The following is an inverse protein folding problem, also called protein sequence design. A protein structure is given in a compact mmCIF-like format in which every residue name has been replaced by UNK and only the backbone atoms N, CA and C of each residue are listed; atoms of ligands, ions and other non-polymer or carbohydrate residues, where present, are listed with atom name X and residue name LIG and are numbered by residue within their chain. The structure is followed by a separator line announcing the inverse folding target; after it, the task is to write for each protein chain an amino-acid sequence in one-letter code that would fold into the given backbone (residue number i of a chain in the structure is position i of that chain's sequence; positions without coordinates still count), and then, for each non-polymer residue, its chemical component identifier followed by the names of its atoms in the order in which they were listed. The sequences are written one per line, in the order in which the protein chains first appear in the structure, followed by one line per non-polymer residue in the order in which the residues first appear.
data_IF_815091908536
#
_entry.id   IF_815091908536
#
_cell.length_a   1.000
_cell.length_b   1.000
_cell.length_c   1.000
_cell.angle_alpha   90.00
_cell.angle_beta   90.00
_cell.angle_gamma   90.00
#
_symmetry.space_group_name_H-M   'P 1'
#
loop_
_entity.id
_entity.type
_entity.pdbx_description
1 polymer ?
#
# COMPACT_ATOMS: atom_id res chain seq x y z
N UNK A 1 17.17 -10.57 21.84
CA UNK A 1 16.00 -10.15 20.62
C UNK A 1 14.81 -11.29 20.86
N UNK A 2 13.77 -10.30 20.69
CA UNK A 2 12.39 -11.44 20.52
C UNK A 2 12.31 -12.18 19.07
N UNK A 3 11.56 -13.38 19.29
CA UNK A 3 11.41 -14.16 18.10
C UNK A 3 9.83 -13.89 17.67
N UNK A 4 9.64 -13.05 16.42
CA UNK A 4 8.19 -12.97 16.09
C UNK A 4 7.76 -13.35 14.68
N UNK A 5 6.91 -13.99 14.40
CA UNK A 5 6.42 -14.16 13.22
C UNK A 5 5.64 -12.97 12.70
N UNK A 6 5.94 -12.46 11.21
CA UNK A 6 5.51 -11.35 11.20
C UNK A 6 4.95 -11.73 9.60
N UNK A 7 4.80 -12.57 8.99
CA UNK A 7 4.21 -13.42 8.15
C UNK A 7 4.22 -14.85 8.33
N UNK A 8 3.05 -15.66 8.44
CA UNK A 8 3.41 -17.10 8.97
C UNK A 8 2.52 -17.78 7.94
N UNK A 9 3.31 -19.45 6.93
CA UNK A 9 3.05 -19.69 6.00
C UNK A 9 2.04 -20.59 5.74
N UNK A 10 1.10 -20.86 7.11
CA UNK A 10 0.31 -21.57 7.67
C UNK A 10 -0.89 -21.06 7.61
N UNK A 11 -1.06 -19.83 7.22
CA UNK A 11 -2.14 -19.12 8.00
C UNK A 11 -2.57 -18.36 6.20
N UNK A 12 -4.10 -18.01 6.59
CA UNK A 12 -4.47 -17.04 4.90
C UNK A 12 -3.75 -16.08 4.41
N UNK A 13 -3.83 -16.27 3.19
CA UNK A 13 -3.70 -15.17 2.84
C UNK A 13 -4.76 -14.24 1.82
N UNK A 14 -5.01 -13.03 2.16
CA UNK A 14 -6.03 -12.12 1.17
C UNK A 14 -5.32 -11.23 0.11
N UNK A 15 -5.00 -11.64 -1.01
CA UNK A 15 -5.12 -10.43 -2.46
C UNK A 15 -5.69 -9.24 -2.37
N UNK A 16 -5.85 -7.85 -1.81
CA UNK A 16 -6.41 -6.76 -2.26
C UNK A 16 -5.27 -6.04 -2.97
N UNK A 17 -6.43 -5.03 -3.97
CA UNK A 17 -6.05 -3.62 -4.34
C UNK A 17 -6.85 -2.73 -3.79
N UNK A 18 -6.02 -1.60 -3.59
CA UNK A 18 -6.56 -0.34 -2.48
C UNK A 18 -6.67 1.11 -3.20
N UNK A 19 -6.53 0.67 -4.68
CA UNK A 19 -6.86 2.42 -5.03
C UNK A 19 -7.39 1.78 -6.93
N UNK A 20 -8.22 2.50 -6.78
CA UNK A 20 -8.66 2.21 -8.47
C UNK A 20 -10.31 3.51 -8.42
N UNK A 21 -10.74 3.19 -9.84
CA UNK A 21 -11.59 4.14 -9.94
C UNK A 21 -12.80 3.40 -10.46
N UNK A 22 -13.93 4.04 -10.84
CA UNK A 22 -15.23 3.55 -11.53
C UNK A 22 -16.01 4.78 -12.11
N UNK A 23 -17.54 4.20 -13.06
CA UNK A 23 -18.04 5.31 -13.66
C UNK A 23 -18.28 6.39 -12.46
N UNK A 24 -17.88 6.59 -10.65
CA UNK A 24 -19.04 7.12 -9.87
C UNK A 24 -17.88 8.67 -9.84
N UNK A 25 -16.65 8.59 -10.62
CA UNK A 25 -15.73 9.42 -10.47
C UNK A 25 -14.82 9.14 -12.34
N UNK A 26 -13.84 9.10 -12.37
CA UNK A 26 -13.67 9.54 -14.12
C UNK A 26 -12.99 7.87 -14.51
N UNK A 27 -13.48 6.37 -13.85
CA UNK A 27 -12.93 5.73 -14.27
C UNK A 27 -14.21 5.08 -15.64
N UNK A 28 -13.80 4.50 -16.43
CA UNK A 28 -14.53 3.57 -17.30
C UNK A 28 -15.82 2.53 -17.28
N UNK A 29 -15.59 2.11 -16.15
CA UNK A 29 -16.36 0.49 -16.05
C UNK A 29 -17.29 1.33 -14.57
N UNK A 30 -18.45 0.49 -14.64
CA UNK A 30 -19.16 0.53 -13.48
C UNK A 30 -18.56 -0.50 -12.28
N UNK A 31 -19.20 0.01 -10.85
CA UNK A 31 -18.76 -0.21 -10.08
C UNK A 31 -18.57 -2.05 -9.92
N UNK A 32 -20.02 -2.32 -10.74
CA UNK A 32 -20.07 -4.27 -10.24
C UNK A 32 -19.17 -4.83 -11.36
N UNK A 33 -18.89 -4.23 -12.64
CA UNK A 33 -18.26 -5.05 -13.75
C UNK A 33 -16.48 -4.74 -13.53
N UNK A 34 -16.13 -3.72 -12.47
CA UNK A 34 -14.86 -3.70 -12.01
C UNK A 34 -14.56 -4.54 -11.29
N UNK A 35 -15.85 -4.88 -9.68
CA UNK A 35 -15.52 -5.81 -8.84
C UNK A 35 -15.65 -7.06 -9.60
N UNK A 36 -16.01 -7.59 -10.68
CA UNK A 36 -16.24 -9.00 -11.39
C UNK A 36 -14.67 -9.14 -12.24
N UNK A 37 -14.45 -7.67 -12.34
CA UNK A 37 -12.67 -8.26 -13.05
C UNK A 37 -11.91 -8.35 -11.81
N UNK A 38 -11.69 -7.52 -10.96
CA UNK A 38 -10.67 -8.28 -10.20
C UNK A 38 -10.97 -9.52 -9.58
N UNK A 39 -12.21 -9.85 -9.42
CA UNK A 39 -12.51 -11.41 -8.95
C UNK A 39 -12.16 -12.33 -9.96
N UNK A 40 -11.82 -11.80 -11.45
CA UNK A 40 -11.65 -12.96 -12.48
C UNK A 40 -9.83 -12.97 -12.47
N UNK A 41 -9.67 -11.84 -11.83
CA UNK A 41 -7.45 -11.63 -11.36
C UNK A 41 -7.23 -12.97 -10.10
N UNK A 42 -7.94 -13.40 -9.63
CA UNK A 42 -8.08 -13.68 -8.31
C UNK A 42 -7.95 -12.72 -7.09
N UNK A 43 -8.36 -11.62 -6.90
CA UNK A 43 -8.61 -10.95 -5.62
C UNK A 43 -9.57 -11.49 -5.16
N UNK A 44 -9.17 -10.70 -3.32
CA UNK A 44 -10.11 -11.40 -2.35
C UNK A 44 -10.56 -10.20 -2.08
N UNK A 45 -10.01 -8.96 -2.24
CA UNK A 45 -10.79 -7.61 -1.70
C UNK A 45 -10.33 -6.30 -2.39
N UNK A 46 -11.32 -5.50 -2.70
CA UNK A 46 -10.52 -3.79 -3.34
C UNK A 46 -11.37 -2.96 -2.50
N UNK A 47 -10.47 -1.53 -2.37
CA UNK A 47 -11.13 -0.44 -1.97
C UNK A 47 -11.93 -0.02 -3.16
N UNK A 48 -13.37 0.87 -3.64
CA UNK A 48 -13.64 1.69 -4.63
C UNK A 48 -13.44 2.94 -4.25
N UNK A 49 -11.99 3.50 -4.76
CA UNK A 49 -11.41 4.72 -4.02
C UNK A 49 -11.96 5.75 -5.39
N UNK A 50 -12.97 5.86 -5.88
CA UNK A 50 -13.41 7.08 -6.82
C UNK A 50 -12.92 8.32 -6.08
N UNK A 51 -12.51 8.99 -7.11
CA UNK A 51 -11.94 10.64 -6.59
C UNK A 51 -13.42 11.25 -5.87
N UNK A 52 -12.88 11.94 -4.71
CA UNK A 52 -13.50 12.51 -4.31
C UNK A 52 -15.37 12.55 -3.84
N UNK A 53 -15.55 11.07 -3.85
CA UNK A 53 -16.71 10.32 -3.53
C UNK A 53 -16.26 9.35 -2.31
N UNK A 54 -17.14 9.40 -1.67
CA UNK A 54 -16.82 7.93 -0.56
C UNK A 54 -17.70 7.07 -1.15
N UNK A 55 -17.21 5.51 -1.38
CA UNK A 55 -17.67 4.81 -1.71
C UNK A 55 -17.90 3.25 -0.31
N UNK A 56 -19.12 2.90 -0.14
CA UNK A 56 -19.69 2.11 0.84
C UNK A 56 -20.19 1.36 0.57
N UNK A 57 -20.02 0.29 -0.15
CA UNK A 57 -21.03 -0.59 -0.43
C UNK A 57 -20.75 -2.00 0.53
N UNK A 58 -22.07 -2.69 0.16
CA UNK A 58 -21.99 -4.02 1.09
C UNK A 58 -22.88 -5.20 -0.35
N UNK A 59 -23.46 -4.54 -1.10
CA UNK A 59 -23.92 -5.89 -2.11
C UNK A 59 -22.83 -6.28 -3.10
N UNK A 60 -21.52 -5.92 -2.82
CA UNK A 60 -21.01 -6.82 -3.08
C UNK A 60 -19.67 -7.86 -2.45
N UNK A 61 -20.61 -7.63 -1.05
CA UNK A 61 -19.06 -8.46 -0.26
C UNK A 61 -20.57 -10.07 -0.38
N UNK A 62 -19.10 -11.11 -0.69
CA UNK A 62 -19.56 -12.24 -0.82
C UNK A 62 -18.44 -13.10 0.31
N UNK A 63 -18.68 -14.30 0.21
CA UNK A 63 -17.97 -14.99 1.06
C UNK A 63 -16.51 -15.53 0.47
N UNK A 64 -16.10 -14.78 -0.63
CA UNK A 64 -15.06 -15.17 -1.08
C UNK A 64 -14.54 -13.46 -1.85
N UNK A 65 -15.30 -12.34 -1.44
CA UNK A 65 -14.75 -11.33 -1.77
C UNK A 65 -15.09 -10.57 -1.17
N UNK A 66 -14.83 -9.27 -0.92
CA UNK A 66 -15.14 -7.85 -0.02
C UNK A 66 -14.67 -7.08 -0.71
N UNK A 67 -15.53 -5.60 -0.38
CA UNK A 67 -15.12 -4.29 -0.67
C UNK A 67 -14.82 -3.50 0.51
N UNK A 68 -13.54 -2.70 0.59
CA UNK A 68 -13.53 -2.12 1.58
C UNK A 68 -13.88 -0.77 1.34
N UNK A 69 -14.81 0.45 2.25
CA UNK A 69 -15.23 1.59 2.06
C UNK A 69 -13.82 2.65 2.25
N UNK A 70 -14.18 3.66 1.37
CA UNK A 70 -13.15 4.73 0.61
C UNK A 70 -13.38 5.47 -0.26
N UNK A 71 -12.18 6.28 -0.82
CA UNK A 71 -12.05 7.59 -1.80
C UNK A 71 -10.54 7.50 -2.09
N UNK A 72 -10.52 8.39 -2.91
CA UNK A 72 -9.51 9.03 -3.39
C UNK A 72 -9.27 10.34 -3.08
N UNK A 73 -9.08 11.36 -2.00
CA UNK A 73 -9.33 12.85 -2.24
C UNK A 73 -7.67 13.24 -2.86
N UNK A 74 -8.55 14.02 -3.47
CA UNK A 74 -7.35 14.48 -4.67
C UNK A 74 -7.89 16.30 -4.64
N UNK A 75 -7.34 16.78 -5.42
CA UNK A 75 -7.52 18.35 -6.31
C UNK A 75 -7.13 19.40 -4.88
N UNK A 76 -5.94 18.91 -4.17
CA UNK A 76 -5.08 19.95 -3.19
C UNK A 76 -3.96 20.08 -3.53
N UNK A 77 -3.72 21.23 -3.91
CA UNK A 77 -2.33 22.22 -4.09
C UNK A 77 -2.36 23.29 -4.46
N UNK A 78 -1.65 24.30 -3.97
CA UNK A 78 -1.22 25.43 -3.68
C UNK A 78 -2.24 26.83 -5.10
N UNK A 79 -1.61 26.08 -6.26
CA UNK A 79 -2.17 26.64 -7.55
C UNK A 79 -2.70 25.40 -8.20
N UNK A 80 -4.03 25.19 -9.31
CA UNK A 80 -4.19 24.34 -9.75
C UNK A 80 -2.83 24.34 -10.91
N UNK A 81 -2.56 23.29 -11.21
CA UNK A 81 -2.02 22.77 -11.98
C UNK A 81 -0.66 23.91 -12.89
N UNK A 82 -0.03 24.23 -11.67
CA UNK A 82 0.72 25.29 -11.55
C UNK A 82 2.08 24.69 -10.44
N UNK A 83 1.39 24.30 -9.45
CA UNK A 83 2.06 23.79 -7.94
C UNK A 83 2.35 22.22 -7.85
N UNK A 84 2.91 21.77 -7.31
CA UNK A 84 2.69 20.17 -6.91
C UNK A 84 1.81 19.91 -6.19
N UNK A 85 0.68 18.71 -5.97
CA UNK A 85 -0.51 18.24 -5.44
C UNK A 85 -0.81 17.43 -4.70
N UNK A 86 -1.46 16.91 -3.85
CA UNK A 86 -1.43 15.58 -3.30
C UNK A 86 -2.88 15.07 -3.21
N UNK A 87 -2.75 13.83 -3.28
CA UNK A 87 -3.85 12.92 -3.17
C UNK A 87 -3.30 11.75 -2.29
N UNK A 88 -4.77 11.63 -1.37
CA UNK A 88 -4.78 10.96 -0.11
C UNK A 88 -6.13 9.58 -0.63
N UNK A 89 -5.21 8.35 -0.62
CA UNK A 89 -6.62 7.24 -0.34
C UNK A 89 -6.80 7.24 0.78
N UNK A 90 -8.09 6.59 1.19
CA UNK A 90 -8.78 6.56 2.06
C UNK A 90 -9.70 5.51 2.20
N UNK A 91 -9.50 4.66 3.38
CA UNK A 91 -9.90 3.29 3.83
C UNK A 91 -10.71 3.28 5.25
N UNK A 92 -11.78 2.81 5.67
CA UNK A 92 -12.38 2.60 6.83
C UNK A 92 -12.13 2.03 7.83
N UNK A 93 -12.07 2.70 8.72
CA UNK A 93 -11.39 1.24 9.99
C UNK A 93 -12.33 1.68 10.72
N UNK A 94 -13.55 0.22 10.44
CA UNK A 94 -13.87 -0.32 11.63
C UNK A 94 -13.91 -0.88 13.08
N UNK A 95 -12.63 -0.60 13.27
CA UNK A 95 -11.95 -0.97 14.55
C UNK A 95 -11.86 0.21 15.56
N UNK A 96 -12.06 1.09 15.28
CA UNK A 96 -11.99 2.43 16.12
C UNK A 96 -13.38 3.22 15.94
N UNK A 97 -13.86 4.03 16.95
CA UNK A 97 -14.76 4.98 17.44
C UNK A 97 -14.77 6.19 16.32
N UNK A 98 -14.81 6.63 15.31
CA UNK A 98 -15.05 8.19 14.88
C UNK A 98 -15.20 9.10 15.96
N UNK A 99 -14.38 10.44 15.66
CA UNK A 99 -14.86 11.60 16.61
C UNK A 99 -15.83 12.17 15.99
N UNK A 100 -15.98 12.15 14.57
CA UNK A 100 -17.26 12.85 13.70
C UNK A 100 -18.11 11.16 12.99
N UNK A 101 -18.96 11.50 12.48
CA UNK A 101 -19.87 10.51 12.17
C UNK A 101 -19.23 10.03 10.68
N UNK A 102 -18.69 8.75 10.74
CA UNK A 102 -18.59 8.29 9.16
C UNK A 102 -18.91 8.39 8.10
N UNK A 103 -18.33 8.55 6.80
CA UNK A 103 -19.18 9.08 5.70
C UNK A 103 -20.28 8.05 4.92
N UNK A 104 -21.02 8.82 4.07
CA UNK A 104 -22.45 7.62 3.83
C UNK A 104 -21.91 7.65 2.44
N UNK A 105 -22.46 5.82 2.13
CA UNK A 105 -22.12 5.79 0.32
C UNK A 105 -22.80 6.81 -0.55
N UNK A 106 -21.56 7.24 -1.72
CA UNK A 106 -21.83 8.05 -2.49
C UNK A 106 -21.69 9.86 -1.60
N UNK A 107 -21.51 10.12 -0.52
CA UNK A 107 -21.03 10.96 0.03
C UNK A 107 -19.96 12.21 -0.89
N UNK A 108 -20.37 13.19 -1.44
CA UNK A 108 -19.76 13.67 -2.28
C UNK A 108 -18.90 14.91 -1.71
N UNK A 109 -17.86 14.90 -1.61
CA UNK A 109 -16.76 16.06 -1.50
C UNK A 109 -16.77 17.58 -2.00
N UNK A 110 -16.39 18.58 -1.46
CA UNK A 110 -16.20 19.83 -1.71
C UNK A 110 -15.34 19.30 -2.76
N UNK A 111 -14.59 20.03 -3.90
CA UNK A 111 -13.48 19.91 -4.53
C UNK A 111 -13.45 21.64 -5.04
N UNK A 112 -12.51 22.15 -5.80
CA UNK A 112 -11.31 21.24 -5.00
C UNK A 112 -11.17 22.14 -3.25
N UNK A 113 -10.27 21.23 -3.06
CA UNK A 113 -9.73 21.12 -1.68
C UNK A 113 -9.16 22.74 -1.53
N UNK A 114 -9.42 23.76 -0.29
CA UNK A 114 -9.38 24.58 -0.36
C UNK A 114 -7.48 24.97 0.16
N UNK A 115 -6.80 25.69 -0.47
CA UNK A 115 -5.26 25.41 0.27
C UNK A 115 -5.35 26.69 1.05
N UNK A 116 -5.04 26.61 2.34
CA UNK A 116 -4.90 27.31 3.44
C UNK A 116 -3.87 27.35 3.74
N UNK A 117 -2.73 27.21 3.08
CA UNK A 117 -1.19 26.88 3.39
C UNK A 117 -0.60 25.61 3.53
N UNK A 118 0.70 25.95 4.25
CA UNK A 118 1.53 24.47 4.38
C UNK A 118 0.70 23.16 5.05
N UNK A 119 -0.31 23.84 5.82
CA UNK A 119 -0.25 22.92 6.86
C UNK A 119 -2.27 21.97 5.86
N UNK A 120 -2.33 22.75 5.02
CA UNK A 120 -3.44 22.05 4.01
C UNK A 120 -3.63 20.62 4.07
N UNK A 121 -2.16 19.55 3.93
CA UNK A 121 -2.25 18.25 3.79
C UNK A 121 -2.44 17.89 5.13
N UNK A 122 -1.58 18.35 6.19
CA UNK A 122 -2.48 18.08 6.99
C UNK A 122 -3.69 18.18 7.56
N UNK A 123 -4.15 19.22 7.45
CA UNK A 123 -5.84 19.12 8.16
C UNK A 123 -6.75 18.55 7.60
N UNK A 124 -6.30 17.67 5.96
CA UNK A 124 -6.78 17.15 5.34
C UNK A 124 -6.78 15.50 5.69
N UNK A 125 -5.75 15.33 6.30
CA UNK A 125 -5.21 13.66 7.07
C UNK A 125 -6.01 13.44 8.43
N UNK A 126 -5.72 14.89 9.18
CA UNK A 126 -6.56 14.92 10.54
C UNK A 126 -8.08 14.69 10.53
N UNK A 127 -8.52 15.51 9.74
CA UNK A 127 -10.19 15.13 9.43
C UNK A 127 -10.29 14.11 8.23
N UNK A 128 -10.19 13.08 7.83
CA UNK A 128 -9.95 12.03 7.71
C UNK A 128 -9.90 10.39 8.76
N UNK A 129 -9.32 11.06 9.41
CA UNK A 129 -8.98 10.30 10.55
C UNK A 129 -10.04 10.34 11.77
N UNK A 130 -10.66 11.72 11.55
CA UNK A 130 -11.40 11.93 12.69
C UNK A 130 -13.00 11.25 12.78
N UNK A 131 -13.60 11.25 11.07
CA UNK A 131 -13.91 10.37 10.62
C UNK A 131 -14.35 8.32 10.84
N UNK A 132 -12.73 8.52 10.95
CA UNK A 132 -12.52 6.89 11.76
C UNK A 132 -12.05 6.15 10.15
N UNK A 133 -10.81 6.74 9.26
CA UNK A 133 -10.40 6.34 8.09
C UNK A 133 -9.02 6.04 8.25
N UNK A 134 -8.03 5.04 7.70
CA UNK A 134 -6.76 4.87 7.09
C UNK A 134 -6.14 6.34 6.23
N UNK A 135 -5.11 6.88 6.25
CA UNK A 135 -5.02 7.54 5.05
C UNK A 135 -3.99 6.90 4.28
N UNK A 136 -4.09 6.87 3.31
CA UNK A 136 -2.81 6.48 2.39
C UNK A 136 -2.17 7.57 1.79
N UNK A 137 -1.03 8.07 1.43
CA UNK A 137 -0.12 9.24 0.63
C UNK A 137 -0.10 8.41 -0.71
N UNK A 138 -1.07 8.87 -1.66
CA UNK A 138 -0.92 8.24 -2.88
C UNK A 138 0.10 8.76 -3.95
N UNK A 139 0.53 8.25 -4.63
CA UNK A 139 1.88 7.97 -5.85
C UNK A 139 2.63 9.58 -5.79
N UNK A 140 3.05 9.48 -4.72
CA UNK A 140 3.68 10.93 -4.72
C UNK A 140 4.59 11.65 -5.54
N UNK A 141 4.99 10.66 -6.52
CA UNK A 141 6.13 11.21 -7.09
C UNK A 141 5.22 11.14 -8.54
N UNK A 142 4.33 11.01 -9.00
CA UNK A 142 3.57 12.04 -10.17
C UNK A 142 2.70 13.32 -9.59
N UNK A 143 2.62 13.40 -8.41
CA UNK A 143 2.48 14.77 -7.42
C UNK A 143 3.25 15.63 -7.84
N UNK A 144 4.28 15.26 -8.07
CA UNK A 144 5.52 16.20 -8.01
C UNK A 144 5.70 16.35 -6.26
N UNK A 145 5.35 15.42 -5.34
CA UNK A 145 6.03 16.03 -3.88
C UNK A 145 7.07 15.43 -3.38
N UNK A 146 7.67 16.30 -2.30
CA UNK A 146 8.35 16.25 -2.19
C UNK A 146 9.13 15.71 -0.85
N UNK A 147 10.36 14.82 -0.98
CA UNK A 147 10.84 14.28 0.39
C UNK A 147 10.25 14.83 1.78
N UNK A 148 10.77 16.17 1.97
CA UNK A 148 10.21 16.56 3.13
C UNK A 148 8.60 16.55 3.27
N UNK A 149 7.96 16.46 2.61
CA UNK A 149 6.81 15.87 2.77
C UNK A 149 6.35 14.60 3.42
N UNK A 150 6.73 13.70 3.41
CA UNK A 150 6.89 12.47 4.23
C UNK A 150 7.71 13.15 5.42
N UNK A 151 7.99 13.56 6.02
CA UNK A 151 8.64 14.01 7.46
C UNK A 151 7.34 14.84 7.64
N UNK A 152 7.09 16.12 7.13
CA UNK A 152 6.10 17.14 7.48
C UNK A 152 4.73 16.61 7.88
N UNK A 153 4.60 16.05 7.19
CA UNK A 153 3.10 15.47 7.70
C UNK A 153 3.17 14.17 8.48
N UNK A 154 1.86 14.09 9.48
CA UNK A 154 1.56 12.79 10.24
C UNK A 154 0.09 12.30 10.60
N UNK A 155 0.68 11.30 10.64
CA UNK A 155 -1.24 10.68 11.02
C UNK A 155 -1.44 9.57 9.43
N UNK A 156 -0.64 9.41 8.68
CA UNK A 156 -0.86 8.71 7.03
C UNK A 156 -0.13 7.21 7.99
N UNK A 157 -1.46 6.13 7.36
CA UNK A 157 -0.73 4.87 7.89
C UNK A 157 0.16 4.26 7.10
N UNK A 158 0.08 4.98 5.74
CA UNK A 158 1.09 3.93 4.59
C UNK A 158 1.39 5.60 3.39
N UNK A 159 2.37 4.96 2.62
CA UNK A 159 2.94 5.42 1.10
C UNK A 159 2.35 4.40 0.15
N UNK A 160 1.50 4.61 -0.97
CA UNK A 160 2.02 3.92 -2.30
C UNK A 160 3.28 4.64 -2.71
N UNK A 161 3.89 3.14 -2.39
CA UNK A 161 5.32 2.85 -3.43
C UNK A 161 5.11 2.43 -4.66
N UNK A 162 4.29 1.62 -5.34
CA UNK A 162 3.94 1.21 -6.76
C UNK A 162 2.14 1.36 -6.77
N UNK A 163 2.46 2.40 -8.27
CA UNK A 163 0.73 2.75 -8.41
C UNK A 163 0.99 1.96 -10.07
N UNK A 164 0.54 1.06 -10.36
CA UNK A 164 0.51 0.62 -11.30
C UNK A 164 0.45 1.05 -12.99
N UNK A 165 -0.93 2.24 -12.79
CA UNK A 165 -1.42 3.36 -14.12
C UNK A 165 -0.40 3.66 -14.36
N UNK A 166 0.32 4.42 -13.46
CA UNK A 166 1.42 5.81 -13.77
C UNK A 166 2.44 5.25 -14.15
N UNK A 167 3.34 4.02 -14.01
CA UNK A 167 4.13 2.68 -14.85
C UNK A 167 4.59 3.90 -16.31
N UNK A 168 3.70 4.06 -17.21
CA UNK A 168 3.56 4.41 -18.37
C UNK A 168 3.60 5.92 -18.47
N UNK A 169 3.25 6.81 -17.26
CA UNK A 169 3.47 7.96 -17.55
C UNK A 169 4.76 8.78 -17.45
N UNK A 170 4.82 9.93 -17.41
CA UNK A 170 6.35 10.76 -17.48
C UNK A 170 6.74 11.25 -16.06
N UNK A 171 6.07 11.14 -15.18
CA UNK A 171 5.96 11.06 -14.19
C UNK A 171 5.22 9.88 -13.29
N UNK A 172 6.40 8.40 -13.51
CA UNK A 172 6.36 7.43 -13.06
C UNK A 172 6.44 7.05 -11.48
N UNK A 173 5.88 6.32 -11.06
CA UNK A 173 4.89 6.46 -9.10
C UNK A 173 5.69 5.39 -8.58
N UNK A 174 7.12 5.17 -7.97
CA UNK A 174 7.96 4.58 -7.55
C UNK A 174 8.28 5.28 -6.23
N UNK A 175 7.16 5.21 -5.44
CA UNK A 175 7.45 5.77 -3.79
C UNK A 175 8.04 5.36 -3.02
N UNK A 176 8.65 4.26 -3.23
CA UNK A 176 9.95 3.34 -2.79
C UNK A 176 10.88 4.59 -1.79
N UNK A 177 11.53 5.10 -2.77
CA UNK A 177 12.15 6.27 -1.84
C UNK A 177 11.66 7.30 -1.30
N UNK A 178 10.73 7.51 -1.45
CA UNK A 178 9.76 8.77 -0.48
C UNK A 178 9.52 7.71 0.79
N UNK A 179 8.61 6.65 0.66
CA UNK A 179 8.82 5.70 1.90
C UNK A 179 10.05 5.21 2.84
N UNK A 180 11.23 5.26 2.14
CA UNK A 180 12.38 5.27 3.20
C UNK A 180 13.02 6.42 3.50
N UNK A 181 12.64 7.76 2.90
CA UNK A 181 13.07 8.91 3.66
C UNK A 181 12.11 9.33 4.66
N UNK A 182 10.95 8.89 4.60
CA UNK A 182 9.90 8.68 5.86
C UNK A 182 10.34 8.07 7.12
N UNK A 183 11.02 6.43 6.95
CA UNK A 183 11.60 5.95 7.57
C UNK A 183 12.52 6.29 8.58
N UNK A 184 13.49 6.79 7.57
CA UNK A 184 14.97 6.99 8.07
C UNK A 184 14.77 8.64 9.18
N UNK A 185 13.30 9.36 8.38
CA UNK A 185 13.49 10.35 9.58
C UNK A 185 12.53 9.86 10.93
N UNK A 186 12.36 8.37 11.05
CA UNK A 186 11.82 8.11 11.96
C UNK A 186 10.18 7.78 12.01
N UNK A 187 9.76 8.20 10.93
CA UNK A 187 8.13 7.82 10.41
C UNK A 187 8.08 6.20 11.04
N UNK A 188 6.71 5.72 11.40
CA UNK A 188 6.41 4.55 11.61
C UNK A 188 5.57 3.84 11.01
N UNK A 189 5.62 4.25 9.23
CA UNK A 189 4.32 3.92 8.23
C UNK A 189 4.81 2.51 7.25
N UNK A 190 3.46 2.40 6.77
CA UNK A 190 3.91 1.05 5.74
C UNK A 190 4.11 1.28 4.45
N UNK A 191 4.41 1.01 3.06
CA UNK A 191 4.05 0.67 2.22
C UNK A 191 2.96 -0.11 1.69
N UNK A 192 2.35 0.42 0.62
CA UNK A 192 1.47 -0.12 -0.23
C UNK A 192 1.41 -0.30 -2.29
N UNK A 193 1.63 -1.30 -2.40
CA UNK A 193 1.22 -1.05 -4.12
C UNK A 193 0.08 -1.41 -4.16
N UNK A 194 -0.78 -0.38 -5.51
CA UNK A 194 -1.69 -0.98 -5.64
C UNK A 194 -1.73 0.11 -7.53
N UNK A 195 -3.03 -0.25 -7.97
CA UNK A 195 -3.00 -0.31 -9.65
C UNK A 195 -3.62 1.27 -9.74
N UNK A 196 -4.21 1.74 -9.34
CA UNK A 196 -4.95 3.38 -9.63
C UNK A 196 -5.64 3.23 -11.23
N UNK A 197 -6.01 2.12 -11.06
CA UNK A 197 -6.72 1.88 -12.41
C UNK A 197 -7.93 2.56 -13.02
N UNK A 198 -8.26 2.93 -14.29
CA UNK A 198 -9.74 3.43 -14.59
C UNK A 198 -10.45 2.56 -15.82
N UNK A 199 -9.77 2.30 -16.46
CA UNK A 199 -10.30 1.46 -18.10
C UNK A 199 -10.65 -0.18 -17.27
N UNK A 200 -10.15 -0.66 -16.98
CA UNK A 200 -10.34 -1.97 -16.81
C UNK A 200 -10.18 -3.24 -17.41
N UNK A 201 -10.07 -2.48 -19.17
CA UNK A 201 -10.45 -3.06 -20.11
C UNK A 201 -9.63 -4.75 -20.09
N UNK A 202 -10.35 -6.19 -19.87
CA UNK A 202 -9.65 -7.22 -20.03
C UNK A 202 -9.09 -7.02 -22.00
N UNK A 203 -9.29 -6.97 -22.62
CA UNK A 203 -8.30 -7.52 -23.84
C UNK A 203 -7.45 -6.37 -23.92
N UNK A 204 -6.98 -5.51 -23.24
CA UNK A 204 -5.05 -4.65 -23.57
C UNK A 204 -4.66 -5.48 -23.19
N UNK A 205 -3.51 -5.21 -24.39
CA UNK A 205 -2.43 -6.32 -24.21
C UNK A 205 -1.25 -5.94 -23.15
N UNK A 206 -1.51 -4.79 -22.50
CA UNK A 206 -0.85 -4.19 -21.50
C UNK A 206 -2.33 -3.95 -20.72
N UNK A 207 -2.07 -4.48 -19.63
CA UNK A 207 -3.00 -4.34 -18.62
C UNK A 207 -3.21 -3.85 -17.74
N UNK A 208 -4.12 -2.09 -17.26
CA UNK A 208 -3.66 -1.22 -16.59
C UNK A 208 -4.14 -1.41 -14.76
N UNK A 209 -4.83 -2.66 -15.06
CA UNK A 209 -5.45 -3.54 -13.68
C UNK A 209 -4.19 -4.85 -13.07
N UNK A 210 -4.73 -4.97 -11.91
CA UNK A 210 -4.05 -6.21 -11.11
C UNK A 210 -2.38 -6.12 -11.14
N UNK A 211 -1.98 -5.25 -11.66
CA UNK A 211 -0.33 -4.80 -11.46
C UNK A 211 0.31 -4.69 -10.27
N UNK A 212 -0.49 -4.18 -9.20
CA UNK A 212 -0.11 -3.55 -7.85
C UNK A 212 -1.14 -4.18 -6.83
N UNK A 213 -0.43 -4.89 -6.17
CA UNK A 213 -1.31 -5.00 -4.56
C UNK A 213 -0.80 -5.38 -3.41
N UNK A 214 -1.67 -5.33 -2.09
CA UNK A 214 -1.18 -6.05 -0.75
C UNK A 214 -1.95 -7.33 -0.49
N UNK A 215 -0.66 -8.50 -0.21
CA UNK A 215 -1.39 -9.39 0.61
C UNK A 215 -1.66 -9.27 1.96
N UNK A 216 -2.56 -9.73 2.61
CA UNK A 216 -3.10 -9.58 3.82
C UNK A 216 -2.96 -10.65 4.81
N UNK A 217 -2.29 -11.10 5.64
CA UNK A 217 -2.51 -12.44 7.04
C UNK A 217 -3.52 -11.97 7.85
N UNK A 218 -5.00 -12.53 7.28
CA UNK A 218 -5.98 -12.58 8.21
C UNK A 218 -6.52 -13.47 8.58
N UNK A 219 -7.29 -14.09 9.69
CA UNK A 219 -7.88 -14.98 10.44
C UNK A 219 -9.44 -15.25 9.34
N UNK A 220 -10.07 -14.42 8.78
CA UNK A 220 -10.95 -14.10 7.79
C UNK A 220 -11.20 -12.87 7.03
N UNK A 221 -11.52 -13.06 5.90
CA UNK A 221 -11.67 -12.17 4.83
C UNK A 221 -12.81 -11.20 5.15
N UNK A 222 -12.97 -10.20 6.18
CA UNK A 222 -14.32 -9.79 6.67
C UNK A 222 -13.38 -8.11 6.75
N UNK A 223 -13.94 -7.14 7.01
CA UNK A 223 -13.31 -5.62 6.63
C UNK A 223 -12.65 -5.34 7.45
N UNK A 224 -13.25 -5.50 8.73
CA UNK A 224 -12.78 -5.87 10.40
C UNK A 224 -11.49 -6.51 10.34
N UNK A 225 -11.32 -8.04 9.85
CA UNK A 225 -9.96 -8.33 10.24
C UNK A 225 -8.63 -8.25 8.98
N UNK A 226 -9.65 -7.44 7.71
CA UNK A 226 -8.55 -7.38 6.83
C UNK A 226 -7.74 -6.01 7.82
N UNK A 227 -8.52 -4.84 8.22
CA UNK A 227 -8.03 -3.84 8.26
C UNK A 227 -6.90 -3.81 9.35
N UNK A 228 -7.54 -4.97 10.46
CA UNK A 228 -6.68 -5.07 11.92
C UNK A 228 -5.59 -5.67 11.25
N UNK A 229 -5.63 -6.64 10.31
CA UNK A 229 -3.74 -7.15 10.30
C UNK A 229 -3.10 -5.97 9.05
N UNK A 230 -3.46 -5.25 7.92
CA UNK A 230 -2.89 -3.51 7.60
C UNK A 230 -2.27 -2.75 8.69
N UNK A 231 -3.43 -2.60 9.60
CA UNK A 231 -2.82 -2.06 10.99
C UNK A 231 -1.81 -2.46 11.36
N UNK A 232 -1.79 -4.18 11.89
CA UNK A 232 -0.65 -5.12 12.76
C UNK A 232 0.53 -4.96 11.56
N UNK A 233 0.63 -4.39 10.18
CA UNK A 233 1.72 -4.67 9.27
C UNK A 233 1.83 -6.15 8.98
N UNK A 234 0.83 -6.82 9.35
CA UNK A 234 0.39 -8.22 8.78
C UNK A 234 0.41 -8.61 6.91
N UNK A 235 0.81 -7.81 6.58
CA UNK A 235 0.67 -7.78 5.03
C UNK A 235 2.30 -7.57 4.19
N UNK A 236 2.44 -7.96 3.07
CA UNK A 236 3.20 -7.04 2.04
C UNK A 236 3.12 -6.82 0.87
N UNK A 237 3.47 -5.61 -0.17
CA UNK A 237 3.33 -5.29 -1.23
C UNK A 237 4.02 -6.36 -2.20
N UNK A 238 3.24 -5.99 -3.52
CA UNK A 238 3.79 -6.85 -4.42
C UNK A 238 3.17 -5.92 -6.16
N UNK A 239 4.30 -6.44 -7.20
CA UNK A 239 4.22 -6.10 -8.20
C UNK A 239 3.76 -7.62 -9.08
N UNK A 240 4.47 -8.92 -8.23
CA UNK A 240 5.29 -10.26 -9.06
C UNK A 240 4.85 -10.89 -8.01
N UNK A 241 6.33 -11.11 -6.96
CA UNK A 241 6.39 -12.04 -6.29
C UNK A 241 5.47 -12.08 -5.26
N UNK A 242 6.11 -13.19 -4.46
CA UNK A 242 4.85 -13.57 -3.45
C UNK A 242 5.98 -13.91 -2.15
N UNK A 243 5.81 -13.48 -1.17
CA UNK A 243 6.39 -13.61 0.25
C UNK A 243 5.05 -14.91 1.09
N UNK A 244 5.82 -15.80 1.38
CA UNK A 244 5.26 -16.95 2.02
C UNK A 244 5.49 -16.90 3.59
N UNK A 245 7.22 -16.54 3.63
CA UNK A 245 7.30 -16.56 5.32
C UNK A 245 7.91 -15.73 5.63
N UNK A 246 7.57 -14.53 6.70
CA UNK A 246 8.48 -13.83 7.27
C UNK A 246 8.83 -13.64 8.92
N UNK A 247 10.03 -13.75 9.32
CA UNK A 247 10.10 -13.83 11.07
C UNK A 247 11.71 -13.61 11.61
N UNK A 248 11.44 -13.82 12.52
CA UNK A 248 12.60 -13.49 13.37
C UNK A 248 12.92 -14.27 14.06
N UNK A 249 14.08 -15.04 13.82
CA UNK A 249 13.87 -15.84 15.08
C UNK A 249 15.90 -15.91 14.99
N UNK A 250 15.85 -16.47 16.50
CA UNK A 250 17.21 -16.05 17.11
C UNK A 250 18.18 -15.26 17.05
N UNK A 251 17.58 -13.87 17.01
CA UNK A 251 18.78 -12.62 16.33
C UNK A 251 18.55 -12.25 14.76
N UNK A 252 18.08 -13.25 13.87
CA UNK A 252 18.12 -13.22 12.43
C UNK A 252 16.69 -12.98 12.10
N UNK A 253 16.41 -11.99 10.84
CA UNK A 253 15.51 -12.11 9.66
C UNK A 253 15.26 -12.95 8.50
N UNK A 254 14.42 -14.00 8.65
CA UNK A 254 14.20 -14.66 7.44
C UNK A 254 12.70 -14.28 6.79
N UNK A 255 13.38 -14.62 5.37
CA UNK A 255 12.34 -14.63 4.44
C UNK A 255 12.25 -16.15 3.74
N UNK A 256 10.78 -16.30 3.16
CA UNK A 256 10.82 -17.43 2.08
C UNK A 256 9.97 -16.65 1.08
N UNK A 257 10.42 -17.13 0.10
CA UNK A 257 9.65 -16.20 -1.32
C UNK A 257 9.36 -17.30 -2.65
N UNK A 258 8.30 -16.62 -3.75
CA UNK A 258 8.70 -16.95 -4.61
C UNK A 258 9.93 -17.31 -5.59
N UNK A 259 10.21 -17.57 -6.90
CA UNK A 259 11.12 -17.68 -6.98
C UNK A 259 12.02 -16.28 -7.87
N UNK A 260 13.11 -16.00 -6.91
CA UNK A 260 13.77 -14.62 -7.47
C UNK A 260 14.83 -14.44 -8.19
N UNK A 261 14.96 -13.26 -8.49
CA UNK A 261 16.29 -12.94 -8.77
C UNK A 261 17.35 -12.66 -8.27
N UNK A 262 17.00 -11.70 -7.16
CA UNK A 262 17.67 -11.46 -6.36
C UNK A 262 16.36 -11.30 -4.83
N UNK A 263 17.42 -10.89 -3.75
CA UNK A 263 16.82 -10.85 -2.37
C UNK A 263 17.33 -9.85 -1.27
N UNK A 264 17.00 -8.80 -1.46
CA UNK A 264 17.59 -7.35 -0.80
C UNK A 264 17.22 -7.06 0.69
N UNK A 265 18.37 -6.97 1.61
CA UNK A 265 17.67 -6.58 2.96
C UNK A 265 17.98 -5.16 2.64
N UNK A 266 17.08 -3.98 2.98
CA UNK A 266 17.33 -2.57 3.07
C UNK A 266 17.31 -2.56 4.85
N UNK A 267 18.57 -2.23 5.52
CA UNK A 267 17.95 -1.11 6.84
C UNK A 267 18.87 -0.08 6.89
N UNK A 268 18.67 0.55 7.99
CA UNK A 268 19.22 1.70 8.44
C UNK A 268 19.31 1.56 10.09
N UNK A 269 20.68 2.83 10.10
CA UNK A 269 21.57 3.04 9.36
C UNK A 269 22.60 2.23 8.64
N UNK A 270 22.80 1.12 8.75
CA UNK A 270 23.08 0.18 8.20
C UNK A 270 22.70 -0.29 7.07
N UNK A 271 23.63 -0.93 6.14
CA UNK A 271 23.40 -1.06 4.94
C UNK A 271 23.23 -2.73 4.89
N UNK A 272 21.99 -3.28 4.76
CA UNK A 272 21.78 -4.88 4.74
C UNK A 272 22.38 -5.57 3.37
N UNK A 273 22.20 -6.62 3.45
CA UNK A 273 22.84 -7.97 2.85
C UNK A 273 22.58 -7.41 0.93
N UNK A 274 22.46 -7.90 0.17
CA UNK A 274 22.27 -8.45 -1.44
C UNK A 274 22.76 -9.98 -1.43
N UNK A 275 21.75 -10.06 -2.30
CA UNK A 275 21.46 -11.80 -2.09
C UNK A 275 21.24 -11.51 -3.81
N UNK A 276 21.92 -12.46 -5.04
CA UNK A 276 21.91 -13.33 -5.93
C UNK A 276 22.99 -14.46 -6.19
N UNK A 277 22.45 -15.14 -7.32
CA UNK A 277 23.45 -16.26 -7.64
C UNK A 277 24.05 -15.94 -8.93
N UNK A 278 24.72 -15.25 -8.89
CA UNK A 278 25.66 -14.41 -10.30
C UNK A 278 26.52 -15.72 -11.12
N UNK A 279 26.56 -16.52 -10.94
CA UNK A 279 27.29 -17.80 -11.26
C UNK A 279 26.15 -18.61 -12.04
N UNK A 280 25.44 -19.08 -11.61
CA UNK A 280 24.20 -19.85 -12.56
C UNK A 280 22.95 -19.74 -12.43
N UNK A 281 22.56 -18.09 -12.31
CA UNK A 281 21.26 -17.93 -12.94
C UNK A 281 20.25 -18.36 -11.66
N UNK A 282 20.70 -19.42 -10.97
CA UNK A 282 19.37 -20.15 -10.21
C UNK A 282 18.50 -18.95 -9.57
N UNK A 283 17.27 -19.61 -9.28
CA UNK A 283 16.27 -18.24 -8.31
C UNK A 283 16.69 -18.60 -6.75
N UNK A 284 16.98 -17.39 -6.15
CA UNK A 284 16.59 -17.80 -4.96
C UNK A 284 14.96 -17.52 -4.49
N UNK A 285 15.13 -18.59 -2.99
CA UNK A 285 13.76 -18.81 -2.65
C UNK A 285 13.71 -18.30 -1.32
N UNK A 286 14.81 -17.98 -0.43
CA UNK A 286 14.97 -17.54 0.47
C UNK A 286 16.66 -16.56 0.48
N UNK A 287 16.20 -15.80 2.06
CA UNK A 287 17.09 -15.98 2.69
C UNK A 287 17.33 -14.93 4.08
N UNK A 288 18.23 -14.96 4.65
CA UNK A 288 18.63 -14.49 6.56
C UNK A 288 19.42 -13.02 6.23
N UNK A 289 19.32 -12.29 7.23
CA UNK A 289 20.52 -11.62 7.87
C UNK A 289 20.20 -11.43 9.23
N UNK A 290 21.47 -11.44 10.03
CA UNK A 290 21.58 -10.86 11.45
C UNK A 290 20.84 -9.44 11.43
N UNK A 291 20.21 -9.39 12.63
CA UNK A 291 19.92 -7.85 13.31
C UNK A 291 21.31 -7.56 14.04
N UNK A 292 21.49 -6.14 13.80
CA UNK A 292 22.24 -5.53 15.04
C UNK A 292 21.52 -4.42 15.43
N UNK A 293 21.41 -4.30 16.88
CA UNK A 293 20.83 -3.77 18.02
C UNK A 293 20.60 -1.99 17.43
N UNK A 294 21.64 -1.50 17.01
CA UNK A 294 21.74 -0.11 16.53
C UNK A 294 21.06 0.45 14.94
N UNK A 295 20.90 -0.91 14.47
CA UNK A 295 19.55 -0.69 13.41
C UNK A 295 18.42 -0.09 14.02
N UNK A 296 17.70 0.90 12.82
CA UNK A 296 15.85 1.17 13.15
C UNK A 296 14.96 0.62 12.82
N UNK A 297 15.36 -0.21 11.68
CA UNK A 297 14.44 -1.37 11.09
C UNK A 297 15.43 -1.74 9.82
N UNK A 298 14.26 -2.56 9.65
CA UNK A 298 15.17 -3.82 8.36
C UNK A 298 13.26 -4.12 7.72
N UNK A 299 13.85 -4.01 6.42
CA UNK A 299 12.82 -4.27 5.66
C UNK A 299 13.81 -5.47 4.20
N UNK A 300 12.44 -6.21 3.37
CA UNK A 300 12.93 -6.85 2.60
C UNK A 300 12.25 -6.49 1.01
N UNK A 301 12.99 -6.50 -0.15
CA UNK A 301 12.66 -6.58 -1.38
C UNK A 301 12.93 -7.74 -2.29
N UNK A 302 12.13 -8.58 -2.68
CA UNK A 302 12.39 -9.54 -3.54
C UNK A 302 11.96 -9.53 -5.15
N UNK A 303 13.10 -9.28 -5.73
CA UNK A 303 13.18 -9.21 -7.16
C UNK A 303 12.70 -10.48 -8.46
N UNK A 304 12.05 -10.74 -9.07
CA UNK A 304 11.79 -10.92 -9.99
C UNK A 304 12.47 -11.64 -11.20
N UNK A 305 12.54 -12.08 -12.12
CA UNK A 305 13.31 -12.08 -13.76
C UNK A 305 12.49 -11.31 -14.61
N UNK A 306 11.63 -10.58 -14.34
CA UNK A 306 11.00 -9.60 -15.07
C UNK A 306 11.22 -8.28 -14.67
N UNK A 307 11.56 -8.28 -13.29
CA UNK A 307 11.92 -7.01 -12.71
C UNK A 307 10.34 -6.64 -11.78
N UNK A 308 9.39 -7.48 -11.18
CA UNK A 308 8.59 -6.79 -10.69
C UNK A 308 9.27 -7.29 -8.78
N UNK A 309 8.50 -6.85 -8.12
CA UNK A 309 9.21 -6.41 -6.68
C UNK A 309 8.00 -7.09 -5.39
N UNK A 310 8.41 -7.51 -4.87
CA UNK A 310 7.79 -7.25 -3.23
C UNK A 310 8.25 -6.73 -2.62
N UNK A 311 7.63 -6.04 -2.13
CA UNK A 311 8.15 -5.12 -0.63
C UNK A 311 7.46 -5.84 0.75
N UNK A 312 8.42 -6.25 1.90
CA UNK A 312 7.66 -6.41 3.03
C UNK A 312 7.86 -4.98 4.06
N UNK A 313 6.95 -5.10 4.87
CA UNK A 313 6.46 -4.12 6.12
C UNK A 313 8.07 -3.94 6.72
N UNK A 314 8.35 -3.04 7.25
CA UNK A 314 9.71 -2.41 8.21
C UNK A 314 9.60 -3.56 9.24
N UNK A 315 10.10 -4.02 9.68
CA UNK A 315 10.72 -4.30 10.93
C UNK A 315 11.26 -3.69 11.88
N UNK A 316 10.49 -3.04 12.90
CA UNK A 316 11.14 -1.87 13.87
C UNK A 316 12.16 -2.40 14.64
N UNK A 317 13.47 -2.63 14.77
CA UNK A 317 14.23 -3.29 15.92
C UNK A 317 13.67 -2.86 17.23
N UNK A 318 13.99 -1.84 17.18
CA UNK A 318 13.21 -0.95 18.50
C UNK A 318 12.02 -1.99 19.13
N UNK A 319 11.09 -2.33 18.67
CA UNK A 319 9.83 -3.46 18.96
C UNK A 319 10.84 -5.00 19.72
N UNK A 320 12.00 -5.49 18.58
CA UNK A 320 12.59 -6.84 18.97
C UNK A 320 13.28 -6.50 20.11
N UNK A 321 13.97 -5.83 20.72
CA UNK A 321 14.62 -5.68 21.96
C UNK A 321 13.67 -5.69 22.99
#
# INVERSE_FOLDING_TARGET
MKNVILLDRNKPLYKGNLHLHTTWSDGRLPAADVVQAFKEKGYHFISLSDHDIYTRTEEFNKQDFITIPGTERGELNPVPDKNPGYHFGVLDDPTVQPEQPRYEHLHAFPTPVPWVGDHSPQLLIDELRSHGNLVVFNHPEWHLTRFEDMVKYDGFFAVEIYNHATEWSTASSYGAAYWDHALQNGKRVYGIAADDSHSHDPNWKIPEYGGGWVQVQADSLTHTDVIRSLKAGQFYSSSGPEVYDLRVENGRLKIECSPCKFIMFKAFPQRGPFFGNFMTGEPLTQAMMEIEEDMTYIRVECVDFDGNVAWTNPVFVGDLL
#
